data_IF_040647674135
#
_entry.id   IF_040647674135
#
_cell.length_a   1.000
_cell.length_b   1.000
_cell.length_c   1.000
_cell.angle_alpha   90.00
_cell.angle_beta   90.00
_cell.angle_gamma   90.00
#
_symmetry.space_group_name_H-M   'P 1'
#
loop_
_entity.id
_entity.type
_entity.pdbx_description
1 polymer ?
#
# COMPACT_ATOMS: atom_id res chain seq x y z
N UNK A 1 -6.93 15.31 16.89
CA UNK A 1 -5.55 15.46 15.69
C UNK A 1 -5.91 14.59 14.84
N UNK A 2 -6.96 14.94 13.48
CA UNK A 2 -7.20 14.33 12.45
C UNK A 2 -5.90 14.11 11.45
N UNK A 3 -6.03 12.80 10.97
CA UNK A 3 -5.35 12.85 9.47
C UNK A 3 -6.19 13.49 8.78
N UNK A 4 -5.61 14.28 7.79
CA UNK A 4 -6.03 14.79 6.66
C UNK A 4 -5.18 14.08 5.65
N UNK A 5 -6.03 13.69 4.61
CA UNK A 5 -5.70 13.27 3.22
C UNK A 5 -6.05 14.48 2.07
N UNK A 6 -5.12 14.60 0.73
CA UNK A 6 -5.82 15.11 -0.82
C UNK A 6 -5.40 14.01 -1.48
N UNK A 7 -6.49 14.17 -2.37
CA UNK A 7 -6.46 12.95 -3.93
C UNK A 7 -6.73 14.07 -4.46
N UNK A 8 -5.96 13.27 -5.84
CA UNK A 8 -6.14 13.45 -6.97
C UNK A 8 -6.67 12.50 -7.94
N UNK A 9 -7.22 11.89 -8.84
CA UNK A 9 -7.74 11.72 -9.95
C UNK A 9 -7.89 11.65 -11.36
N UNK A 10 -7.30 10.66 -12.63
CA UNK A 10 -7.08 11.08 -13.56
C UNK A 10 -7.68 9.75 -14.01
N UNK A 11 -8.65 9.55 -15.86
CA UNK A 11 -9.16 9.32 -16.28
C UNK A 11 -7.87 8.36 -17.24
N UNK A 12 -7.96 7.46 -17.53
CA UNK A 12 -7.00 6.90 -18.50
C UNK A 12 -7.62 5.65 -19.21
N UNK A 13 -7.04 5.04 -19.86
CA UNK A 13 -7.31 4.23 -21.27
C UNK A 13 -8.32 2.92 -20.32
N UNK A 14 -9.09 2.05 -20.70
CA UNK A 14 -9.95 1.22 -20.18
C UNK A 14 -9.16 -0.43 -20.26
N UNK A 15 -8.96 -0.71 -18.96
CA UNK A 15 -8.60 -2.31 -18.25
C UNK A 15 -6.70 -1.55 -18.47
N UNK A 16 -6.28 -0.30 -18.22
CA UNK A 16 -4.85 -0.39 -18.01
C UNK A 16 -4.65 -0.09 -16.64
N UNK A 17 -3.77 -1.24 -15.81
CA UNK A 17 -3.59 -0.90 -14.60
C UNK A 17 -2.44 0.28 -14.20
N UNK A 18 -1.78 0.74 -14.95
CA UNK A 18 -0.61 1.43 -14.57
C UNK A 18 -1.35 2.74 -14.76
N UNK A 19 -0.94 3.35 -13.91
CA UNK A 19 -0.92 5.13 -13.95
C UNK A 19 -0.14 5.65 -14.32
N UNK A 20 -1.02 6.38 -15.89
CA UNK A 20 -0.26 7.26 -16.55
C UNK A 20 0.45 8.39 -16.06
N UNK A 21 -0.99 8.80 -15.33
CA UNK A 21 -0.30 10.19 -15.26
C UNK A 21 0.20 10.27 -13.51
N UNK A 22 1.22 9.21 -13.08
CA UNK A 22 1.39 9.28 -11.49
C UNK A 22 2.44 10.42 -11.31
N UNK A 23 3.31 10.58 -12.24
CA UNK A 23 4.23 11.46 -11.67
C UNK A 23 3.76 12.96 -11.64
N UNK A 24 2.52 13.25 -12.49
CA UNK A 24 1.96 15.01 -12.55
C UNK A 24 1.26 14.79 -11.18
N UNK A 25 0.49 13.67 -10.97
CA UNK A 25 -0.48 13.18 -9.48
C UNK A 25 0.28 13.40 -8.07
N UNK A 26 1.80 12.76 -8.35
CA UNK A 26 2.59 12.72 -6.81
C UNK A 26 2.82 14.37 -6.80
N UNK A 27 2.95 15.10 -8.16
CA UNK A 27 4.06 16.20 -7.69
C UNK A 27 3.09 17.29 -7.28
N UNK A 28 1.63 17.22 -7.27
CA UNK A 28 0.51 18.05 -7.27
C UNK A 28 0.26 17.39 -5.51
N UNK A 29 0.11 16.39 -5.31
CA UNK A 29 0.06 15.97 -3.83
C UNK A 29 1.54 16.31 -3.10
N UNK A 30 2.83 16.61 -3.87
CA UNK A 30 3.91 16.91 -2.86
C UNK A 30 4.29 18.84 -2.32
N UNK A 31 3.29 18.97 -3.55
CA UNK A 31 3.33 20.66 -3.78
C UNK A 31 2.30 20.78 -2.54
N UNK A 32 1.07 20.30 -2.21
CA UNK A 32 -0.10 20.74 -1.24
C UNK A 32 0.74 20.05 0.12
N UNK A 33 1.58 18.70 0.10
CA UNK A 33 1.88 18.80 1.38
C UNK A 33 2.72 19.79 1.86
N UNK A 34 3.39 20.18 1.37
CA UNK A 34 5.15 21.38 1.55
C UNK A 34 3.94 22.92 1.62
N UNK A 35 2.76 23.10 1.05
CA UNK A 35 2.00 24.20 1.47
C UNK A 35 1.14 24.08 2.66
N UNK A 36 0.50 22.93 3.64
CA UNK A 36 -0.04 22.58 4.24
C UNK A 36 0.93 22.30 5.78
N UNK A 37 1.92 21.88 5.64
CA UNK A 37 2.96 21.49 6.47
C UNK A 37 4.36 22.16 6.75
N UNK A 38 4.72 23.11 5.29
CA UNK A 38 6.25 23.10 4.98
C UNK A 38 7.29 22.80 5.84
N UNK A 39 6.90 21.69 5.17
CA UNK A 39 7.90 20.25 5.56
C UNK A 39 8.25 19.90 3.83
N UNK A 40 9.14 19.57 3.32
CA UNK A 40 9.27 18.34 2.30
C UNK A 40 9.63 17.28 2.65
N UNK A 41 9.01 16.02 2.19
CA UNK A 41 8.94 14.69 3.12
C UNK A 41 10.18 13.92 2.99
N UNK A 42 10.46 13.37 3.58
CA UNK A 42 12.03 12.66 3.19
C UNK A 42 12.15 11.61 3.00
N UNK A 43 10.55 10.92 2.85
CA UNK A 43 9.98 9.73 2.94
C UNK A 43 8.59 9.44 1.98
N UNK A 44 8.46 8.81 1.31
CA UNK A 44 7.26 8.34 0.61
C UNK A 44 7.04 6.70 1.03
N UNK A 45 5.90 6.54 1.59
CA UNK A 45 5.21 5.33 1.74
C UNK A 45 4.08 5.52 0.76
N UNK A 46 4.24 4.42 -0.18
CA UNK A 46 3.39 4.07 -1.96
C UNK A 46 2.45 3.15 -1.22
N UNK A 47 1.02 2.78 -0.72
CA UNK A 47 0.34 1.54 -1.21
C UNK A 47 -0.13 1.74 -2.16
N UNK A 48 -0.22 0.69 -3.55
CA UNK A 48 -0.51 0.04 -4.37
C UNK A 48 -1.79 -0.91 -4.10
N UNK A 49 -3.45 -0.54 -4.50
CA UNK A 49 -4.48 -1.77 -4.33
C UNK A 49 -3.97 -1.92 -5.87
N UNK A 50 -4.37 -3.34 -5.94
CA UNK A 50 -5.37 -3.76 -7.44
C UNK A 50 -3.94 -4.11 -8.30
N UNK A 51 -2.98 -4.46 -8.02
CA UNK A 51 -2.17 -5.23 -8.93
C UNK A 51 -2.69 -6.31 -9.57
N UNK A 52 -2.21 -7.37 -10.52
CA UNK A 52 -2.36 -8.32 -10.44
C UNK A 52 -0.93 -9.30 -10.67
N UNK A 53 -0.51 -10.21 -10.03
CA UNK A 53 0.60 -10.71 -9.78
C UNK A 53 1.59 -10.72 -10.94
N UNK A 54 1.08 -11.12 -12.35
CA UNK A 54 1.80 -11.25 -13.37
C UNK A 54 2.35 -10.19 -13.96
N UNK A 55 1.88 -8.33 -13.12
CA UNK A 55 2.12 -7.62 -14.04
C UNK A 55 2.65 -6.84 -12.96
N UNK A 56 2.87 -6.85 -11.53
CA UNK A 56 3.68 -6.48 -10.91
C UNK A 56 4.87 -6.25 -10.88
N UNK A 57 5.89 -6.74 -11.69
CA UNK A 57 7.46 -6.29 -12.46
C UNK A 57 7.26 -4.75 -13.04
N UNK A 58 6.21 -5.07 -13.80
CA UNK A 58 5.78 -3.81 -14.89
C UNK A 58 5.48 -2.66 -14.26
N UNK A 59 4.37 -3.12 -13.47
CA UNK A 59 3.15 -2.29 -12.78
C UNK A 59 4.76 -0.91 -11.86
N UNK A 60 5.48 -1.95 -11.10
CA UNK A 60 6.36 -1.04 -10.32
C UNK A 60 7.51 -0.22 -10.85
N UNK A 61 8.03 -1.34 -11.98
CA UNK A 61 9.15 -0.25 -12.98
C UNK A 61 8.65 1.02 -13.10
N UNK A 62 7.32 0.92 -13.86
CA UNK A 62 6.88 2.47 -14.43
C UNK A 62 6.30 3.37 -12.78
N UNK A 63 5.44 3.03 -12.09
CA UNK A 63 5.50 3.89 -11.17
C UNK A 63 6.29 3.77 -10.18
N UNK A 64 7.23 3.37 -9.59
CA UNK A 64 8.32 3.72 -9.32
C UNK A 64 9.76 4.77 -9.68
N UNK A 65 9.68 4.71 -11.17
CA UNK A 65 10.15 5.50 -12.08
C UNK A 65 9.00 7.33 -11.99
N UNK A 66 8.09 6.85 -12.27
CA UNK A 66 7.16 8.26 -12.65
C UNK A 66 7.27 9.09 -11.11
N UNK A 67 6.96 8.32 -9.68
CA UNK A 67 7.06 8.97 -8.14
C UNK A 67 8.78 9.63 -8.31
N UNK A 68 9.81 8.59 -8.24
CA UNK A 68 11.18 9.50 -8.95
C UNK A 68 11.37 10.64 -9.24
N UNK A 69 10.80 10.75 -10.62
CA UNK A 69 10.52 11.53 -11.80
C UNK A 69 9.85 13.21 -11.41
N UNK A 70 8.67 12.41 -10.77
CA UNK A 70 7.89 13.85 -10.14
C UNK A 70 8.53 14.12 -8.97
N UNK A 71 9.52 14.10 -8.16
CA UNK A 71 10.63 14.48 -6.87
C UNK A 71 11.48 15.18 -8.03
N UNK A 72 12.43 14.77 -9.15
CA UNK A 72 13.34 15.31 -9.42
C UNK A 72 12.95 16.49 -10.23
N UNK A 73 11.81 16.57 -11.01
CA UNK A 73 11.02 17.77 -11.43
C UNK A 73 10.63 18.80 -10.31
N UNK A 74 10.07 18.60 -9.21
CA UNK A 74 9.92 19.75 -8.20
C UNK A 74 11.54 19.91 -7.88
N UNK A 75 12.56 19.41 -7.33
CA UNK A 75 13.79 19.69 -7.32
C UNK A 75 14.88 18.70 -7.38
N UNK A 76 16.05 19.42 -8.49
CA UNK A 76 17.17 18.03 -9.37
C UNK A 76 17.51 17.25 -8.22
N UNK A 77 18.15 17.65 -6.98
CA UNK A 77 18.64 16.72 -5.69
C UNK A 77 17.82 16.48 -4.96
N UNK A 78 16.16 16.20 -5.16
CA UNK A 78 15.18 15.61 -4.10
C UNK A 78 15.10 14.37 -4.18
N UNK A 79 16.22 13.56 -3.48
CA UNK A 79 15.25 12.04 -3.81
C UNK A 79 15.24 11.25 -2.02
N UNK A 80 13.94 11.70 -1.66
CA UNK A 80 13.27 11.11 -1.00
C UNK A 80 13.12 9.15 -0.89
N UNK A 81 12.98 8.96 0.20
CA UNK A 81 13.41 7.18 0.11
C UNK A 81 11.96 6.65 -0.23
N UNK A 82 11.80 6.20 -1.40
CA UNK A 82 10.52 5.71 -1.18
C UNK A 82 10.55 3.76 -0.54
N UNK A 83 9.33 3.86 0.30
CA UNK A 83 8.83 2.26 0.22
C UNK A 83 7.79 2.49 -0.86
N UNK A 84 7.53 0.97 -1.63
CA UNK A 84 6.43 0.86 -2.28
C UNK A 84 5.66 -0.47 -1.90
N UNK A 85 4.67 -0.63 -1.53
CA UNK A 85 3.78 -1.85 -1.12
C UNK A 85 2.46 -1.63 -1.41
N UNK A 86 2.59 -3.28 -2.17
CA UNK A 86 1.26 -3.40 -2.95
C UNK A 86 0.56 -4.04 -1.75
N UNK A 87 -0.53 -3.81 -2.23
CA UNK A 87 -1.80 -4.74 -1.33
C UNK A 87 -2.88 -5.37 -2.31
N UNK A 88 -2.85 -6.54 -1.34
CA UNK A 88 -3.73 -7.46 -2.51
C UNK A 88 -4.60 -8.14 -1.97
N UNK A 89 -6.24 -7.45 -1.74
CA UNK A 89 -6.82 -7.79 -0.95
C UNK A 89 -8.01 -9.06 -1.26
N UNK A 90 -8.02 -9.79 -2.74
CA UNK A 90 -8.82 -10.22 -3.41
C UNK A 90 -7.67 -11.55 -3.72
N UNK A 91 -7.50 -12.18 -2.67
CA UNK A 91 -6.62 -13.77 -2.68
C UNK A 91 -7.58 -14.76 -2.42
N UNK A 92 -6.67 -15.88 -2.86
CA UNK A 92 -7.10 -17.27 -1.94
C UNK A 92 -6.79 -17.59 -1.10
N UNK A 93 -5.77 -17.10 -0.01
CA UNK A 93 -5.17 -17.36 1.17
C UNK A 93 -6.48 -17.21 2.01
N UNK A 94 -6.60 -18.35 3.15
CA UNK A 94 -7.97 -17.95 3.95
C UNK A 94 -6.92 -18.25 5.25
N UNK A 95 -6.87 -17.60 6.48
CA UNK A 95 -6.66 -18.20 7.68
C UNK A 95 -7.45 -18.19 8.85
N UNK A 96 -7.67 -19.40 9.35
CA UNK A 96 -8.04 -20.14 10.53
C UNK A 96 -7.29 -20.57 11.60
N UNK A 97 -8.45 -20.25 12.72
CA UNK A 97 -8.06 -20.44 14.15
C UNK A 97 -7.32 -21.49 14.65
N UNK A 98 -6.31 -22.28 14.71
CA UNK A 98 -6.06 -23.26 15.20
C UNK A 98 -6.76 -24.35 15.86
N UNK A 99 -6.60 -23.13 16.82
CA UNK A 99 -7.27 -23.74 18.52
C UNK A 99 -8.66 -23.15 18.36
N UNK A 100 -9.73 -24.83 19.10
CA UNK A 100 -11.22 -23.74 18.91
C UNK A 100 -11.26 -22.99 20.35
N UNK A 101 -10.10 -23.26 21.28
CA UNK A 101 -10.21 -22.49 22.75
C UNK A 101 -9.86 -20.89 22.56
N UNK A 102 -8.58 -20.85 20.98
CA UNK A 102 -8.41 -19.41 21.35
C UNK A 102 -9.48 -18.50 20.56
N UNK A 103 -10.54 -19.27 19.85
CA UNK A 103 -12.11 -18.72 19.91
C UNK A 103 -12.97 -17.63 21.16
N UNK A 104 -12.23 -18.37 22.59
CA UNK A 104 -13.30 -17.95 23.73
C UNK A 104 -11.67 -17.25 24.59
N UNK A 105 -10.62 -17.16 24.35
CA UNK A 105 -9.59 -17.05 25.32
C UNK A 105 -9.57 -14.98 25.28
N UNK A 106 -10.35 -14.61 24.22
CA UNK A 106 -11.45 -12.98 24.42
C UNK A 106 -12.65 -12.99 24.89
N UNK A 107 -12.98 -13.49 25.64
CA UNK A 107 -14.55 -13.58 26.14
C UNK A 107 -15.12 -12.43 26.46
N UNK A 108 -14.15 -11.26 26.51
CA UNK A 108 -14.99 -10.00 26.43
C UNK A 108 -14.86 -9.56 24.76
N UNK A 109 -14.23 -9.72 23.79
CA UNK A 109 -14.44 -9.74 22.07
C UNK A 109 -14.84 -11.09 21.62
N UNK A 110 -16.16 -11.61 21.51
CA UNK A 110 -16.86 -11.92 20.85
C UNK A 110 -16.93 -11.08 19.36
N UNK A 111 -15.99 -11.88 18.82
CA UNK A 111 -16.26 -11.82 17.24
C UNK A 111 -17.03 -13.31 17.12
N UNK A 112 -17.88 -13.52 17.37
CA UNK A 112 -18.69 -14.49 17.95
C UNK A 112 -20.05 -14.32 17.19
N UNK A 113 -20.08 -14.38 15.51
CA UNK A 113 -20.79 -14.93 14.66
C UNK A 113 -20.32 -15.70 13.09
N UNK A 114 -19.54 -15.23 13.23
CA UNK A 114 -18.21 -15.49 12.06
C UNK A 114 -17.11 -16.68 12.41
N UNK A 115 -16.79 -16.78 13.30
CA UNK A 115 -15.28 -17.69 13.44
C UNK A 115 -13.84 -16.99 12.69
N UNK A 116 -13.78 -15.62 12.35
CA UNK A 116 -12.83 -15.44 11.85
C UNK A 116 -11.37 -14.89 12.95
N UNK A 117 -10.44 -15.32 12.40
CA UNK A 117 -9.02 -14.55 13.07
C UNK A 117 -9.44 -13.51 13.82
N UNK A 118 -8.85 -13.22 14.56
CA UNK A 118 -8.78 -11.56 15.57
C UNK A 118 -8.38 -10.65 14.42
N UNK A 119 -8.85 -9.46 14.75
CA UNK A 119 -8.23 -8.29 14.00
C UNK A 119 -6.57 -7.78 14.66
N UNK A 120 -5.77 -7.54 13.55
CA UNK A 120 -4.15 -7.80 13.55
C UNK A 120 -3.55 -9.42 13.54
N UNK A 121 -4.26 -10.29 13.36
CA UNK A 121 -3.74 -11.09 13.07
C UNK A 121 -2.66 -11.24 11.99
N UNK A 122 -1.16 -11.37 12.25
CA UNK A 122 -0.25 -10.98 10.99
C UNK A 122 0.18 -12.41 11.07
N UNK A 123 0.84 -12.40 9.50
CA UNK A 123 1.60 -14.01 9.43
C UNK A 123 2.65 -13.37 8.50
N UNK A 124 4.10 -13.50 8.48
CA UNK A 124 5.19 -13.46 7.89
C UNK A 124 6.25 -14.67 7.11
N UNK A 125 5.44 -15.51 8.04
CA UNK A 125 6.48 -16.79 7.94
C UNK A 125 5.46 -18.35 7.15
N UNK A 126 5.96 -18.47 6.42
CA UNK A 126 5.45 -20.02 6.38
C UNK A 126 5.07 -20.32 4.99
N UNK A 127 4.11 -19.36 4.65
CA UNK A 127 3.21 -19.40 3.34
C UNK A 127 3.79 -18.03 2.75
N UNK A 128 4.17 -16.92 3.16
CA UNK A 128 5.09 -15.68 2.45
C UNK A 128 5.77 -16.48 1.91
N UNK A 129 6.32 -15.74 0.81
CA UNK A 129 7.30 -15.73 -0.07
C UNK A 129 8.75 -16.08 0.29
N UNK A 130 9.63 -17.14 0.05
CA UNK A 130 10.69 -17.42 0.15
C UNK A 130 11.77 -16.39 -0.09
N UNK A 131 11.80 -15.47 -0.79
CA UNK A 131 13.07 -14.78 -0.93
C UNK A 131 12.18 -12.71 -1.05
N UNK A 132 11.09 -12.96 -1.21
CA UNK A 132 10.26 -11.73 -1.03
C UNK A 132 9.93 -10.96 -0.05
N UNK A 133 10.08 -9.99 0.53
CA UNK A 133 9.16 -9.33 1.70
C UNK A 133 7.95 -9.13 1.38
N UNK A 134 7.11 -10.27 1.95
CA UNK A 134 5.30 -9.90 2.03
C UNK A 134 5.02 -10.75 3.41
N UNK A 135 3.98 -10.37 3.63
CA UNK A 135 3.02 -10.93 4.37
C UNK A 135 1.30 -10.59 4.39
N UNK A 136 1.07 -11.30 5.78
CA UNK A 136 -0.82 -10.78 5.33
C UNK A 136 -0.78 -10.23 7.21
N UNK A 137 -2.02 -9.23 6.52
CA UNK A 137 -2.26 -8.31 8.22
C UNK A 137 -3.97 -7.91 7.75
#
# INVERSE_FOLDING_TARGET
>A
HGFRYCATVRVQRPRQEIIEDLSYMVRELLIQFYKSTRFKPTRIIFYRDGVPEGQLPQILHYELLAIRDACIKLEKDYQPGITYIVVQKRHHTRLFCADKNERYLDLSFCFLKSGNIPAGTTVDTNITHPFEFDFYL
#
